data_IF_747006253670
#
_entry.id   IF_747006253670
#
_cell.length_a   1.000
_cell.length_b   1.000
_cell.length_c   1.000
_cell.angle_alpha   90.00
_cell.angle_beta   90.00
_cell.angle_gamma   90.00
#
_symmetry.space_group_name_H-M   'P 1'
#
loop_
_entity.id
_entity.type
_entity.pdbx_description
1 polymer ?
#
# COMPACT_ATOMS: atom_id res chain seq x y z
N UNK A 1 -33.67 8.42 23.61
CA UNK A 1 -33.51 9.17 22.35
C UNK A 1 -33.09 8.03 21.46
N UNK A 2 -33.85 8.09 20.20
CA UNK A 2 -34.16 7.25 19.04
C UNK A 2 -32.71 7.28 18.73
N UNK A 3 -31.77 6.23 18.42
CA UNK A 3 -30.31 5.84 18.12
C UNK A 3 -30.62 6.33 16.25
N UNK A 4 -30.02 7.60 16.17
CA UNK A 4 -29.19 8.28 14.96
C UNK A 4 -28.30 6.86 14.38
N UNK A 5 -28.89 6.54 13.45
CA UNK A 5 -28.34 5.51 12.71
C UNK A 5 -28.03 5.54 11.07
N UNK A 6 -27.09 4.72 10.55
CA UNK A 6 -26.86 5.61 9.43
C UNK A 6 -27.86 5.52 8.11
N UNK A 7 -28.54 6.20 7.52
CA UNK A 7 -29.58 6.28 6.68
C UNK A 7 -28.67 5.97 5.08
N UNK A 8 -28.21 6.57 4.72
CA UNK A 8 -27.09 6.59 3.74
C UNK A 8 -25.73 5.98 4.12
N UNK A 9 -24.93 4.71 3.47
CA UNK A 9 -23.83 4.51 4.23
C UNK A 9 -22.83 5.66 2.57
N UNK A 10 -23.19 5.42 1.83
CA UNK A 10 -22.57 6.01 0.50
C UNK A 10 -22.84 7.43 0.62
N UNK A 11 -22.12 8.69 0.57
CA UNK A 11 -22.00 9.62 0.62
C UNK A 11 -21.17 10.41 0.41
N UNK A 12 -19.79 9.91 -0.02
CA UNK A 12 -18.53 10.72 -1.08
C UNK A 12 -18.92 9.85 -2.62
N UNK A 13 -18.33 10.72 -3.20
CA UNK A 13 -18.22 10.51 -4.82
C UNK A 13 -16.51 9.91 -4.75
N UNK A 14 -16.91 8.77 -5.59
CA UNK A 14 -15.04 7.95 -6.30
C UNK A 14 -14.83 8.69 -6.61
N UNK A 15 -14.94 9.87 -7.18
CA UNK A 15 -13.92 10.97 -8.09
C UNK A 15 -13.65 12.23 -7.61
N UNK A 16 -14.08 12.68 -6.33
CA UNK A 16 -14.14 14.08 -5.96
C UNK A 16 -13.49 14.01 -4.17
N UNK A 17 -12.45 14.84 -3.79
CA UNK A 17 -12.37 14.81 -3.20
C UNK A 17 -13.33 14.80 -1.62
N UNK A 18 -13.62 13.66 -0.59
CA UNK A 18 -14.54 13.05 0.28
C UNK A 18 -15.32 14.80 1.26
N UNK A 19 -16.09 15.10 0.80
CA UNK A 19 -16.75 16.72 1.68
C UNK A 19 -17.77 15.99 3.13
N UNK A 20 -17.98 14.99 3.34
CA UNK A 20 -18.64 14.86 4.70
C UNK A 20 -18.50 13.23 5.10
N UNK A 21 -18.07 12.89 6.09
CA UNK A 21 -18.09 11.52 6.60
C UNK A 21 -18.80 10.94 7.91
N UNK A 22 -18.95 9.73 8.36
CA UNK A 22 -19.76 9.49 9.62
C UNK A 22 -18.63 9.45 10.86
N UNK A 23 -18.78 10.19 11.49
CA UNK A 23 -18.38 10.16 12.93
C UNK A 23 -18.98 9.41 13.80
N UNK A 24 -18.59 8.18 14.37
CA UNK A 24 -18.95 7.57 15.78
C UNK A 24 -18.67 8.22 16.88
N UNK A 25 -19.54 8.79 17.92
CA UNK A 25 -20.02 9.15 19.16
C UNK A 25 -19.96 7.95 19.64
N UNK A 26 -18.69 7.61 20.68
CA UNK A 26 -19.13 6.32 21.94
C UNK A 26 -20.35 6.77 22.59
N UNK A 27 -20.05 7.84 23.27
CA UNK A 27 -21.17 8.34 24.55
C UNK A 27 -22.81 7.74 23.91
N UNK A 28 -22.99 8.24 22.63
CA UNK A 28 -24.31 7.58 22.88
C UNK A 28 -24.31 6.83 21.53
N UNK A 29 -23.32 5.87 21.42
CA UNK A 29 -23.57 4.86 20.33
C UNK A 29 -24.09 5.29 18.95
N UNK A 30 -24.09 6.30 18.62
CA UNK A 30 -24.46 6.88 17.49
C UNK A 30 -23.84 7.25 16.04
N UNK A 31 -24.09 7.61 14.98
CA UNK A 31 -23.51 7.97 13.82
C UNK A 31 -24.06 9.50 13.98
N UNK A 32 -22.71 10.32 13.58
CA UNK A 32 -23.32 12.01 13.29
C UNK A 32 -22.65 11.75 11.82
N UNK A 33 -22.98 12.65 10.44
CA UNK A 33 -22.45 12.94 9.59
C UNK A 33 -21.82 14.17 10.01
N UNK A 34 -20.47 14.47 9.66
CA UNK A 34 -19.52 15.79 9.72
C UNK A 34 -19.31 16.44 8.65
N UNK A 35 -18.90 17.68 8.26
CA UNK A 35 -18.74 17.89 6.91
C UNK A 35 -16.91 18.11 6.91
N UNK A 36 -16.68 17.77 5.91
CA UNK A 36 -15.10 18.07 5.51
C UNK A 36 -14.52 16.55 5.20
N UNK A 37 -13.76 16.24 4.79
CA UNK A 37 -12.86 14.67 4.90
C UNK A 37 -12.72 14.33 6.67
N UNK A 38 -12.78 12.76 6.73
CA UNK A 38 -11.99 12.24 7.99
C UNK A 38 -10.44 12.65 7.62
N UNK A 39 -10.20 12.92 9.42
CA UNK A 39 -8.87 12.65 9.65
C UNK A 39 -8.35 11.50 9.42
N UNK A 40 -6.54 11.41 8.65
CA UNK A 40 -6.04 10.23 8.53
C UNK A 40 -5.49 9.85 10.25
N UNK A 41 -6.27 8.64 10.32
CA UNK A 41 -5.90 7.22 11.24
C UNK A 41 -6.63 6.53 11.41
N UNK A 42 -6.37 5.60 12.54
CA UNK A 42 -6.41 4.24 13.04
C UNK A 42 -7.28 3.95 14.35
N UNK A 43 -8.18 3.11 14.56
CA UNK A 43 -8.93 2.90 16.15
C UNK A 43 -7.68 1.86 16.60
N UNK A 44 -7.49 2.29 17.69
CA UNK A 44 -6.38 1.08 18.56
C UNK A 44 -7.46 0.99 20.00
N UNK A 45 -7.56 -0.76 20.07
CA UNK A 45 -8.21 -1.43 21.29
C UNK A 45 -7.61 -0.88 22.22
N UNK A 46 -8.30 -0.52 23.82
CA UNK A 46 -8.20 -0.36 24.92
C UNK A 46 -8.07 -1.49 25.82
N UNK A 47 -6.79 -2.35 25.42
CA UNK A 47 -6.68 -4.19 25.42
C UNK A 47 -7.03 -4.43 27.54
N UNK A 48 -7.79 -3.44 28.00
CA UNK A 48 -8.13 -4.00 29.63
C UNK A 48 -9.61 -4.50 30.14
N UNK A 49 -10.23 -5.17 29.23
CA UNK A 49 -11.69 -5.55 29.15
C UNK A 49 -12.02 -6.82 28.96
N UNK A 50 -10.83 -7.77 29.23
CA UNK A 50 -11.94 -9.30 28.98
C UNK A 50 -12.40 -9.48 29.54
N UNK A 51 -13.56 -9.19 30.27
CA UNK A 51 -14.75 -8.79 30.98
C UNK A 51 -15.91 -8.59 29.75
N UNK A 52 -16.54 -9.43 29.28
CA UNK A 52 -18.11 -9.30 28.49
C UNK A 52 -18.58 -7.92 28.14
N UNK A 53 -18.56 -7.99 26.67
CA UNK A 53 -20.12 -7.93 25.60
C UNK A 53 -20.20 -6.52 25.49
N UNK A 54 -19.27 -5.58 25.55
CA UNK A 54 -19.75 -4.21 25.17
C UNK A 54 -18.69 -3.83 23.78
N UNK A 55 -19.28 -3.05 22.80
CA UNK A 55 -18.41 -2.55 21.67
C UNK A 55 -17.77 -1.53 22.13
N UNK A 56 -16.56 -1.80 22.36
CA UNK A 56 -14.99 -1.07 22.68
C UNK A 56 -14.79 -0.54 21.21
N UNK A 57 -14.84 1.00 20.78
CA UNK A 57 -14.90 1.16 19.38
C UNK A 57 -13.41 1.33 19.31
N UNK A 58 -12.26 1.40 20.44
CA UNK A 58 -11.33 2.01 20.34
C UNK A 58 -10.64 3.34 20.61
N UNK A 59 -9.85 3.86 20.98
CA UNK A 59 -9.17 5.02 20.63
C UNK A 59 -8.55 6.01 19.85
N UNK A 60 -9.39 6.54 18.77
CA UNK A 60 -8.97 7.07 17.27
C UNK A 60 -7.29 7.69 17.85
N UNK A 61 -6.50 7.16 17.07
CA UNK A 61 -5.10 7.60 17.07
C UNK A 61 -5.19 8.20 15.44
N UNK A 62 -4.48 9.74 15.37
CA UNK A 62 -4.21 10.70 14.34
C UNK A 62 -2.95 10.15 13.60
N UNK A 63 -2.95 9.76 12.41
CA UNK A 63 -1.69 10.05 11.75
C UNK A 63 -1.40 11.45 10.96
N UNK A 64 -0.37 11.93 11.86
CA UNK A 64 -0.16 13.36 12.08
C UNK A 64 0.37 13.68 11.38
N UNK A 65 1.72 12.86 10.59
CA UNK A 65 2.14 13.25 9.11
C UNK A 65 1.69 13.41 7.98
N UNK A 66 0.41 12.16 7.73
CA UNK A 66 -0.79 12.40 6.78
C UNK A 66 -1.64 13.51 6.87
N UNK A 67 -2.15 14.18 8.21
CA UNK A 67 -2.49 14.92 8.72
C UNK A 67 -2.13 16.46 8.38
N UNK A 68 -0.55 16.22 8.29
CA UNK A 68 -0.08 17.71 7.69
C UNK A 68 0.48 18.18 6.49
N UNK A 69 0.48 16.69 5.53
CA UNK A 69 1.01 17.01 4.41
C UNK A 69 -0.58 17.01 3.45
N UNK A 70 -1.46 16.44 3.85
CA UNK A 70 -2.90 16.59 2.57
C UNK A 70 -3.31 18.12 2.48
N UNK A 71 -3.29 19.11 3.82
CA UNK A 71 -3.59 20.26 2.95
C UNK A 71 -2.30 20.76 2.36
N UNK A 72 -0.86 20.77 2.37
CA UNK A 72 -0.24 21.13 1.69
C UNK A 72 -0.26 20.74 0.60
N UNK A 73 -0.70 19.22 -0.10
CA UNK A 73 -0.74 18.85 -1.08
C UNK A 73 -2.29 19.86 -1.79
N UNK A 74 -3.08 19.78 -0.85
CA UNK A 74 -4.22 20.31 -1.45
C UNK A 74 -3.88 21.92 -1.96
N UNK A 75 -3.39 22.63 -1.13
CA UNK A 75 -2.69 24.09 -1.26
C UNK A 75 -1.59 24.44 -2.99
N UNK A 76 -0.70 23.42 -2.88
CA UNK A 76 0.00 22.75 -4.16
C UNK A 76 -0.58 23.06 -5.53
N UNK A 77 -1.42 22.06 -5.40
CA UNK A 77 -3.02 21.45 -6.49
C UNK A 77 -3.63 22.81 -6.76
N UNK A 78 -4.01 23.32 -5.54
CA UNK A 78 -5.46 24.57 -5.67
C UNK A 78 -3.81 25.50 -6.50
N UNK A 79 -2.82 25.92 -6.28
CA UNK A 79 -1.72 27.15 -7.35
C UNK A 79 -1.26 26.12 -8.15
N UNK A 80 -1.36 25.22 -9.07
CA UNK A 80 -1.68 24.83 -10.50
C UNK A 80 -0.06 24.15 -10.16
N UNK A 81 0.19 23.38 -9.44
CA UNK A 81 1.36 22.68 -9.25
C UNK A 81 2.62 23.47 -9.43
N UNK A 82 3.50 23.79 -8.92
CA UNK A 82 4.40 25.10 -8.55
C UNK A 82 5.57 23.74 -8.90
N UNK A 83 6.60 24.46 -9.67
CA UNK A 83 7.76 23.54 -9.99
C UNK A 83 7.92 22.29 -10.15
N UNK A 84 7.15 21.74 -10.31
CA UNK A 84 7.01 20.41 -11.41
C UNK A 84 7.67 20.30 -12.52
N UNK A 85 7.99 19.31 -13.13
CA UNK A 85 8.88 19.00 -14.49
C UNK A 85 8.04 19.28 -15.77
N UNK A 86 8.50 19.54 -16.62
CA UNK A 86 7.43 19.23 -17.96
C UNK A 86 6.79 18.17 -18.09
N UNK A 87 7.34 17.09 -18.16
CA UNK A 87 6.64 15.35 -18.27
C UNK A 87 5.47 15.66 -16.99
N UNK A 88 5.57 16.15 -15.88
CA UNK A 88 4.80 15.91 -14.51
C UNK A 88 3.66 16.36 -14.82
N UNK A 89 3.42 17.59 -15.37
CA UNK A 89 2.75 18.84 -15.71
C UNK A 89 1.69 18.18 -16.93
N UNK A 90 2.23 17.34 -17.98
CA UNK A 90 1.80 16.57 -19.05
C UNK A 90 0.86 15.14 -18.30
N UNK A 91 1.54 14.39 -17.86
CA UNK A 91 0.39 13.28 -17.26
C UNK A 91 -0.21 13.94 -16.30
N UNK A 92 -0.41 14.85 -15.34
CA UNK A 92 -1.12 15.43 -14.56
C UNK A 92 -2.25 16.21 -15.00
N UNK A 93 -2.07 16.79 -16.38
CA UNK A 93 -2.98 17.42 -17.35
C UNK A 93 -3.55 15.92 -18.15
N UNK A 94 -2.90 14.98 -18.13
CA UNK A 94 -3.53 14.09 -19.08
C UNK A 94 -4.29 13.07 -18.14
N UNK A 95 -4.45 13.00 -17.13
CA UNK A 95 -4.85 12.42 -15.92
C UNK A 95 -6.04 13.06 -15.70
N UNK A 96 -5.94 14.14 -15.68
CA UNK A 96 -7.24 15.46 -15.66
C UNK A 96 -7.93 15.66 -16.53
N UNK A 97 -7.83 14.84 -17.62
CA UNK A 97 -8.44 15.41 -19.02
C UNK A 97 -9.57 14.14 -19.54
N UNK A 98 -10.56 14.30 -18.83
CA UNK A 98 -11.74 13.57 -19.24
C UNK A 98 -11.93 13.23 -20.41
N UNK A 99 -12.24 14.50 -20.86
CA UNK A 99 -12.93 14.76 -22.31
C UNK A 99 -11.98 13.52 -23.34
N UNK A 100 -11.46 14.22 -23.23
CA UNK A 100 -9.78 13.78 -24.71
C UNK A 100 -9.75 12.69 -24.43
N UNK A 101 -9.21 12.16 -23.01
CA UNK A 101 -9.07 10.83 -23.37
C UNK A 101 -9.51 9.85 -23.49
N UNK A 102 -10.78 10.19 -23.43
CA UNK A 102 -12.07 9.04 -23.54
C UNK A 102 -11.86 7.59 -22.71
N UNK A 103 -11.49 7.75 -21.28
CA UNK A 103 -11.12 6.75 -20.37
C UNK A 103 -12.69 6.28 -20.03
N UNK A 104 -13.13 4.96 -20.44
CA UNK A 104 -14.45 4.57 -19.84
C UNK A 104 -14.09 4.26 -18.38
N UNK A 105 -12.52 4.09 -17.99
CA UNK A 105 -12.37 3.43 -16.47
C UNK A 105 -12.01 5.20 -16.09
N UNK A 106 -12.62 5.59 -15.67
CA UNK A 106 -12.18 6.89 -14.55
C UNK A 106 -10.99 6.82 -13.62
N UNK A 107 -10.00 7.52 -13.44
CA UNK A 107 -9.18 7.33 -11.76
C UNK A 107 -10.32 7.87 -11.07
N UNK A 108 -9.89 7.23 -9.55
CA UNK A 108 -10.17 7.48 -8.37
C UNK A 108 -9.84 8.47 -7.73
N UNK A 109 -10.39 9.58 -6.95
CA UNK A 109 -9.41 10.57 -6.20
C UNK A 109 -8.49 10.02 -5.68
N UNK A 110 -8.76 8.74 -4.70
CA UNK A 110 -7.35 8.74 -3.73
C UNK A 110 -6.40 8.02 -4.32
N UNK A 111 -6.34 7.42 -5.71
CA UNK A 111 -5.02 7.14 -6.90
C UNK A 111 -4.57 8.28 -7.34
N UNK A 112 -5.30 9.22 -7.17
CA UNK A 112 -4.61 10.61 -8.16
C UNK A 112 -3.93 11.30 -6.87
N UNK A 113 -4.96 11.33 -5.28
CA UNK A 113 -3.93 12.43 -4.06
C UNK A 113 -2.73 11.35 -3.92
N UNK A 114 -2.86 10.24 -4.48
CA UNK A 114 -1.49 9.28 -3.37
C UNK A 114 -0.58 9.45 -4.65
N UNK A 115 -0.63 9.49 -5.92
CA UNK A 115 0.72 9.75 -6.66
C UNK A 115 0.55 11.53 -6.56
N UNK A 116 -0.14 12.13 -6.70
CA UNK A 116 0.12 13.97 -6.53
C UNK A 116 1.26 13.51 -5.13
N UNK A 117 0.81 13.14 -4.00
CA UNK A 117 1.55 13.05 -2.61
C UNK A 117 2.63 13.02 -2.66
N UNK A 118 3.36 11.99 -3.88
CA UNK A 118 4.63 11.46 -4.22
C UNK A 118 4.98 12.46 -5.01
N UNK A 119 4.74 12.90 -5.75
CA UNK A 119 5.10 14.24 -6.44
C UNK A 119 5.45 15.48 -5.89
N UNK A 120 4.83 15.82 -4.99
CA UNK A 120 4.61 16.74 -4.06
C UNK A 120 5.79 16.47 -3.21
N UNK A 121 6.02 15.30 -2.82
CA UNK A 121 7.19 15.06 -1.50
C UNK A 121 8.50 15.34 -2.54
N UNK A 122 8.82 14.84 -3.87
CA UNK A 122 10.04 14.49 -4.83
C UNK A 122 10.21 16.25 -5.85
N UNK A 123 9.06 16.30 -6.26
CA UNK A 123 9.20 17.67 -6.65
C UNK A 123 9.09 19.36 -6.50
N UNK A 124 8.19 19.34 -5.30
CA UNK A 124 7.56 20.73 -4.90
C UNK A 124 9.25 21.89 -4.30
N UNK A 125 9.04 22.73 -3.93
CA UNK A 125 9.82 23.78 -3.27
C UNK A 125 10.08 22.97 -1.58
N UNK A 126 11.73 22.70 -1.45
CA UNK A 126 12.23 22.39 -0.16
C UNK A 126 11.30 23.05 0.67
N UNK A 127 10.97 24.34 0.92
CA UNK A 127 10.85 25.13 1.40
C UNK A 127 8.92 24.86 1.96
N UNK A 128 8.23 24.28 1.01
CA UNK A 128 7.14 23.79 0.93
C UNK A 128 6.97 22.57 1.88
N UNK A 129 8.48 22.06 1.88
CA UNK A 129 8.31 20.33 2.71
C UNK A 129 8.53 20.94 4.21
N UNK A 130 9.36 21.91 4.74
CA UNK A 130 9.67 22.09 5.78
C UNK A 130 8.55 21.69 7.15
N UNK A 131 9.36 20.96 8.30
CA UNK A 131 9.03 20.62 9.20
C UNK A 131 8.09 19.20 9.18
N UNK A 132 8.12 18.50 7.88
CA UNK A 132 7.87 17.34 7.41
C UNK A 132 9.21 16.12 7.82
N UNK A 133 8.41 15.73 8.52
CA UNK A 133 9.89 14.51 9.39
C UNK A 133 9.20 12.75 8.51
N UNK A 134 10.01 12.38 7.62
CA UNK A 134 9.69 11.12 7.23
C UNK A 134 10.46 9.99 7.90
N UNK A 135 9.95 9.54 9.17
CA UNK A 135 11.05 8.34 9.67
C UNK A 135 10.78 6.86 9.37
N UNK A 136 11.90 6.27 9.03
CA UNK A 136 12.32 5.14 8.24
C UNK A 136 11.95 3.98 9.44
N UNK A 137 12.49 2.70 8.74
CA UNK A 137 12.34 1.84 9.99
C UNK A 137 14.01 1.35 10.34
N UNK A 138 14.88 2.33 10.29
CA UNK A 138 16.63 1.92 10.60
C UNK A 138 17.25 1.69 9.43
N UNK A 139 16.46 2.01 8.18
CA UNK A 139 16.85 1.33 6.87
C UNK A 139 18.00 2.61 6.06
N UNK A 140 19.29 2.22 5.46
CA UNK A 140 19.99 3.34 4.96
C UNK A 140 19.39 3.79 3.37
N UNK A 141 18.03 3.72 3.17
CA UNK A 141 17.48 4.05 2.42
C UNK A 141 15.93 4.82 2.43
N UNK A 142 15.59 5.52 1.85
CA UNK A 142 14.40 6.39 1.66
C UNK A 142 12.66 5.34 1.56
N UNK A 143 11.97 5.46 2.50
CA UNK A 143 10.75 4.42 2.04
C UNK A 143 9.99 5.67 2.29
N UNK A 144 8.63 5.78 1.92
CA UNK A 144 7.49 6.23 1.53
C UNK A 144 6.33 5.60 1.64
N UNK A 145 5.03 5.19 2.43
CA UNK A 145 3.34 4.35 2.78
C UNK A 145 2.88 4.95 1.99
N UNK A 146 2.10 4.51 0.99
CA UNK A 146 0.51 5.18 0.53
C UNK A 146 -0.35 3.41 1.12
N UNK A 147 -1.30 4.38 1.97
CA UNK A 147 -2.15 3.45 2.58
C UNK A 147 -3.75 3.70 1.62
N UNK A 148 -3.72 2.48 1.16
CA UNK A 148 -5.42 2.56 0.27
C UNK A 148 -5.58 1.09 0.82
N UNK A 149 -7.22 1.52 1.11
CA UNK A 149 -7.63 0.58 1.38
C UNK A 149 -8.42 -1.00 -0.09
N UNK A 150 -8.23 -2.10 0.61
CA UNK A 150 -7.93 -3.39 -0.59
C UNK A 150 -9.32 -2.86 -1.64
N UNK A 151 -8.96 -2.76 -2.57
CA UNK A 151 -10.26 -2.83 -4.06
C UNK A 151 -10.01 -0.94 -3.83
N UNK A 152 -9.92 0.02 -3.93
CA UNK A 152 -9.51 1.09 -4.19
C UNK A 152 -8.16 1.26 -5.41
N UNK A 153 -7.73 0.43 -6.09
CA UNK A 153 -6.86 0.31 -7.19
C UNK A 153 -5.34 0.19 -6.70
N UNK A 154 -5.14 -0.13 -5.91
CA UNK A 154 -3.21 -0.05 -5.45
C UNK A 154 -2.50 -0.19 -6.63
N UNK A 155 -2.98 -0.96 -7.73
CA UNK A 155 -1.73 -1.30 -8.49
C UNK A 155 -2.08 -0.53 -9.35
N UNK A 156 -3.35 0.42 -10.33
CA UNK A 156 -3.27 1.65 -10.88
C UNK A 156 -2.27 3.04 -10.29
N UNK A 157 -2.40 2.78 -8.96
CA UNK A 157 -1.32 3.74 -8.66
C UNK A 157 -0.14 3.32 -8.74
N UNK A 158 0.07 1.94 -8.84
CA UNK A 158 1.57 1.60 -8.75
C UNK A 158 2.37 1.72 -10.55
N UNK A 159 0.80 1.80 -11.24
CA UNK A 159 1.43 2.07 -12.76
C UNK A 159 1.18 3.59 -12.77
N UNK A 160 0.61 4.81 -12.18
CA UNK A 160 0.78 5.55 -12.38
C UNK A 160 2.53 6.37 -11.73
N UNK A 161 2.66 5.61 -10.24
CA UNK A 161 3.88 6.35 -10.50
C UNK A 161 5.22 5.82 -11.63
N UNK A 162 5.18 4.39 -11.47
CA UNK A 162 5.90 4.28 -13.10
C UNK A 162 6.02 4.74 -14.16
N UNK A 163 5.04 5.17 -14.71
CA UNK A 163 4.89 6.13 -16.00
C UNK A 163 5.23 7.67 -15.72
N UNK A 164 5.23 8.06 -14.07
CA UNK A 164 5.65 9.44 -13.59
C UNK A 164 7.28 9.45 -13.52
N UNK A 165 8.17 8.22 -12.86
CA UNK A 165 9.32 8.40 -12.51
C UNK A 165 10.07 7.54 -13.98
N UNK A 166 9.45 6.86 -14.68
CA UNK A 166 10.27 6.08 -16.09
C UNK A 166 9.95 7.91 -17.07
N UNK A 167 9.28 8.23 -16.96
CA UNK A 167 8.63 9.01 -18.34
C UNK A 167 10.11 10.71 -18.01
N UNK A 168 9.72 10.56 -17.00
CA UNK A 168 10.69 11.98 -16.05
C UNK A 168 12.68 11.58 -16.32
N UNK A 169 12.51 10.48 -16.09
CA UNK A 169 13.99 9.55 -15.92
C UNK A 169 14.86 9.79 -17.67
N UNK A 170 13.65 9.21 -18.08
CA UNK A 170 13.97 9.23 -19.85
C UNK A 170 14.15 10.39 -20.25
N UNK A 171 12.99 11.78 -19.96
CA UNK A 171 12.89 13.45 -20.35
C UNK A 171 14.26 14.07 -19.59
N UNK A 172 14.77 13.41 -18.80
CA UNK A 172 16.32 13.85 -18.00
C UNK A 172 16.55 13.14 -17.71
N UNK A 173 17.84 11.98 -18.19
CA UNK A 173 18.65 11.35 -17.83
C UNK A 173 19.25 11.89 -16.69
N UNK A 174 20.07 12.97 -16.55
CA UNK A 174 20.86 13.67 -15.35
C UNK A 174 19.81 13.82 -14.14
N UNK A 175 18.60 13.56 -13.93
CA UNK A 175 17.73 13.97 -13.09
C UNK A 175 17.73 12.99 -11.97
N UNK A 176 18.47 13.54 -10.60
CA UNK A 176 18.80 12.04 -9.50
C UNK A 176 17.34 11.87 -9.11
N UNK A 177 16.61 12.79 -9.37
CA UNK A 177 15.35 12.29 -8.51
C UNK A 177 14.34 11.28 -9.00
N UNK A 178 14.29 10.42 -10.17
CA UNK A 178 13.68 9.96 -10.79
C UNK A 178 14.79 8.28 -11.47
N UNK A 179 13.89 7.61 -11.70
CA UNK A 179 14.90 5.94 -11.94
C UNK A 179 13.53 5.65 -12.79
N UNK A 180 14.21 5.21 -14.08
CA UNK A 180 13.59 3.68 -15.30
C UNK A 180 13.73 2.23 -14.94
N UNK A 181 14.33 1.94 -13.70
CA UNK A 181 14.77 0.49 -13.19
C UNK A 181 13.93 0.84 -12.33
N UNK A 182 12.96 -0.32 -12.30
CA UNK A 182 12.19 -0.21 -11.05
C UNK A 182 11.61 -2.00 -11.05
N UNK A 183 11.41 -2.08 -9.20
CA UNK A 183 11.58 -3.56 -9.19
C UNK A 183 10.38 -3.65 -8.20
N UNK A 184 9.55 -4.06 -8.48
CA UNK A 184 8.26 -4.60 -7.96
C UNK A 184 8.29 -5.86 -6.95
N UNK A 185 8.09 -5.96 -5.69
CA UNK A 185 8.24 -7.07 -4.45
C UNK A 185 6.62 -7.16 -4.38
N UNK A 186 6.37 -8.42 -4.35
CA UNK A 186 4.85 -9.15 -3.27
C UNK A 186 5.53 -10.08 -2.76
N UNK A 187 4.43 -10.26 -1.96
CA UNK A 187 4.37 -11.33 -0.94
C UNK A 187 4.33 -12.61 -0.93
N UNK A 188 3.95 -13.07 -2.63
CA UNK A 188 3.91 -14.11 -2.41
C UNK A 188 3.81 -14.46 -4.24
N UNK A 189 4.09 -15.78 -5.13
CA UNK A 189 3.93 -16.09 -6.23
C UNK A 189 2.31 -15.59 -6.97
N UNK A 190 1.17 -15.30 -6.40
CA UNK A 190 -0.09 -15.59 -7.07
C UNK A 190 -0.14 -14.02 -7.41
N UNK A 191 0.42 -13.13 -6.13
CA UNK A 191 0.07 -11.51 -5.98
C UNK A 191 1.14 -11.15 -7.33
N UNK A 192 2.67 -11.30 -7.58
CA UNK A 192 3.64 -11.23 -7.99
C UNK A 192 3.07 -11.57 -9.72
N UNK A 193 1.84 -12.76 -10.24
CA UNK A 193 1.67 -13.09 -11.05
C UNK A 193 0.54 -12.41 -11.52
N UNK A 194 -0.22 -11.81 -10.82
CA UNK A 194 -1.10 -10.46 -10.75
C UNK A 194 -1.04 -9.47 -11.25
N UNK A 195 0.32 -8.85 -10.89
CA UNK A 195 1.41 -7.57 -10.77
C UNK A 195 1.86 -7.95 -11.83
N UNK A 196 1.86 -8.76 -13.10
CA UNK A 196 2.76 -8.74 -14.53
C UNK A 196 1.86 -7.73 -15.17
N UNK A 197 0.81 -7.31 -15.07
CA UNK A 197 0.11 -6.17 -15.89
C UNK A 197 0.66 -4.82 -15.60
N UNK A 198 2.05 -4.60 -14.65
CA UNK A 198 2.50 -3.44 -14.83
C UNK A 198 3.39 -3.42 -15.88
N UNK A 199 3.93 -4.65 -16.31
CA UNK A 199 4.43 -4.21 -17.33
C UNK A 199 4.14 -3.77 -18.97
N UNK A 200 5.05 -3.48 -19.43
CA UNK A 200 4.30 -2.73 -20.89
C UNK A 200 4.36 -3.97 -21.96
N UNK A 201 4.76 -4.74 -21.77
CA UNK A 201 5.12 -5.91 -22.80
C UNK A 201 3.71 -6.72 -22.49
N UNK A 202 3.04 -6.82 -21.28
CA UNK A 202 2.18 -7.40 -21.55
C UNK A 202 1.04 -7.12 -22.00
N UNK A 203 -0.42 -7.98 -22.47
CA UNK A 203 -1.43 -7.45 -23.49
C UNK A 203 -2.41 -6.91 -22.64
N UNK A 204 -2.43 -7.60 -21.04
CA UNK A 204 -3.43 -6.88 -20.63
C UNK A 204 -2.63 -5.74 -19.70
N UNK A 205 -1.95 -4.69 -19.94
CA UNK A 205 -0.98 -3.96 -19.49
C UNK A 205 -2.10 -2.80 -18.73
N UNK A 206 -1.87 -2.26 -17.53
CA UNK A 206 -2.24 -1.45 -17.00
C UNK A 206 -2.31 0.20 -17.45
N UNK A 207 -1.78 0.25 -18.36
CA UNK A 207 -1.51 1.23 -19.13
C UNK A 207 -1.98 1.75 -20.10
N UNK A 208 -2.83 0.85 -20.95
CA UNK A 208 -3.79 0.94 -21.99
C UNK A 208 -4.73 0.51 -21.34
N UNK A 209 -4.98 -0.29 -20.50
CA UNK A 209 -6.08 -0.58 -19.84
C UNK A 209 -6.66 0.68 -18.90
N UNK A 210 -6.19 1.60 -18.58
CA UNK A 210 -6.49 2.69 -17.85
C UNK A 210 -6.58 3.87 -18.59
N UNK A 211 -5.38 3.47 -19.90
CA UNK A 211 -5.47 4.68 -20.38
C UNK A 211 -4.62 5.84 -19.54
N UNK A 212 -3.46 5.66 -19.05
CA UNK A 212 -2.43 6.34 -18.28
C UNK A 212 -1.74 7.05 -19.06
N UNK A 213 -1.28 6.74 -20.14
CA UNK A 213 -0.09 7.46 -20.80
C UNK A 213 -1.24 7.86 -22.30
N UNK A 214 -0.40 8.74 -23.21
CA UNK A 214 -0.58 9.15 -24.47
C UNK A 214 0.79 8.25 -25.44
N UNK A 215 0.02 8.26 -26.84
CA UNK A 215 0.57 7.76 -27.53
C UNK A 215 2.51 7.84 -27.57
N UNK A 216 2.76 9.09 -27.39
CA UNK A 216 4.02 9.77 -27.02
C UNK A 216 4.82 9.07 -25.95
N UNK A 217 3.94 9.30 -25.06
CA UNK A 217 4.22 9.11 -23.67
C UNK A 217 4.36 7.24 -23.52
N UNK A 218 3.61 6.78 -24.14
CA UNK A 218 4.03 5.43 -24.11
C UNK A 218 5.20 4.52 -24.88
N UNK A 219 5.67 5.31 -25.83
CA UNK A 219 6.99 5.45 -26.60
C UNK A 219 7.91 5.12 -25.79
N UNK A 220 7.75 6.37 -24.97
CA UNK A 220 9.00 6.58 -23.81
C UNK A 220 9.17 5.61 -22.89
N UNK A 221 8.02 5.16 -22.76
CA UNK A 221 7.65 4.05 -21.28
C UNK A 221 8.23 2.68 -22.11
N UNK A 222 7.51 2.39 -23.03
CA UNK A 222 8.49 1.30 -23.53
C UNK A 222 10.28 1.09 -23.00
N UNK A 223 11.20 2.25 -22.44
CA UNK A 223 12.34 2.44 -22.38
C UNK A 223 12.53 1.92 -20.81
N UNK A 224 11.42 1.92 -19.96
CA UNK A 224 11.50 1.54 -18.67
C UNK A 224 11.77 0.03 -18.37
N UNK A 225 12.81 -0.27 -17.39
CA UNK A 225 13.17 -1.63 -16.62
C UNK A 225 11.96 -2.00 -15.65
N UNK A 226 11.08 -2.36 -15.99
CA UNK A 226 10.24 -3.20 -15.07
C UNK A 226 10.64 -4.68 -14.86
N UNK A 227 10.52 -5.09 -13.38
CA UNK A 227 10.73 -6.33 -12.99
C UNK A 227 9.73 -6.43 -11.81
N UNK A 228 8.96 -7.92 -12.02
CA UNK A 228 8.16 -8.22 -10.92
C UNK A 228 8.69 -9.09 -10.26
N UNK A 229 8.81 -9.44 -9.09
CA UNK A 229 9.52 -10.35 -8.41
C UNK A 229 8.72 -10.78 -6.55
N UNK A 230 9.17 -11.73 -5.61
CA UNK A 230 8.78 -11.69 -4.97
C UNK A 230 10.01 -11.85 -3.80
N UNK A 231 9.43 -11.92 -2.18
CA UNK A 231 10.41 -12.22 -1.22
C UNK A 231 11.36 -13.17 -1.40
N UNK A 232 10.30 -14.20 -1.78
CA UNK A 232 11.44 -15.61 -1.89
C UNK A 232 12.62 -15.71 -2.74
N UNK A 233 12.57 -15.23 -3.71
CA UNK A 233 13.58 -14.43 -4.86
C UNK A 233 14.76 -13.53 -4.13
N UNK A 234 14.06 -12.83 -3.27
CA UNK A 234 15.55 -12.31 -2.35
C UNK A 234 16.39 -13.43 -1.03
N UNK A 235 15.49 -14.67 -1.16
CA UNK A 235 16.39 -15.58 -0.55
C UNK A 235 17.79 -15.62 -0.62
N UNK A 236 18.87 -15.94 0.43
CA UNK A 236 20.01 -16.12 0.40
C UNK A 236 20.56 -17.71 -0.62
N UNK A 237 21.30 -17.25 -1.41
CA UNK A 237 21.56 -18.68 -1.71
C UNK A 237 21.81 -19.78 -1.07
N UNK A 238 21.20 -20.93 -0.92
CA UNK A 238 21.32 -21.72 0.05
C UNK A 238 22.89 -22.55 -0.48
N UNK A 239 23.55 -22.38 0.49
CA UNK A 239 25.26 -23.06 0.23
C UNK A 239 25.39 -24.36 0.05
N UNK A 240 24.43 -25.44 0.56
CA UNK A 240 24.40 -26.77 0.68
C UNK A 240 23.62 -27.50 -0.79
N UNK A 241 22.69 -26.77 -1.46
CA UNK A 241 22.72 -27.20 -2.68
C UNK A 241 23.48 -26.57 -3.69
N UNK A 242 24.75 -27.85 -3.94
CA UNK A 242 25.68 -28.16 -5.27
C UNK A 242 26.25 -29.58 -4.69
N UNK A 243 27.46 -30.13 -5.39
CA UNK A 243 27.92 -30.73 -5.33
C UNK A 243 29.32 -30.54 -3.88
N UNK A 244 29.40 -31.15 -2.91
CA UNK A 244 30.19 -31.27 -1.84
C UNK A 244 31.73 -30.28 -2.18
N UNK A 245 32.06 -29.98 -2.73
CA UNK A 245 33.25 -30.07 -3.20
C UNK A 245 34.02 -28.41 -3.59
N UNK A 246 33.03 -27.75 -3.60
CA UNK A 246 33.54 -26.23 -3.31
C UNK A 246 32.98 -25.58 -2.45
N UNK A 247 33.30 -24.80 -1.17
CA UNK A 247 33.13 -24.07 -0.52
C UNK A 247 33.11 -22.62 -0.91
N UNK A 248 31.53 -22.22 -1.90
CA UNK A 248 32.07 -20.38 -2.28
C UNK A 248 31.55 -20.28 -0.75
N UNK A 249 32.24 -18.67 -0.64
CA UNK A 249 32.10 -17.94 0.51
C UNK A 249 31.02 -17.86 0.30
N UNK A 250 30.37 -16.78 1.35
CA UNK A 250 28.87 -15.95 1.10
C UNK A 250 29.04 -14.95 0.26
N UNK A 251 27.59 -15.28 -0.54
CA UNK A 251 27.53 -14.61 -1.84
C UNK A 251 27.61 -12.82 -1.82
N UNK A 252 28.16 -12.36 -2.32
CA UNK A 252 28.75 -10.83 -2.36
C UNK A 252 27.56 -10.17 -2.90
N UNK A 253 27.20 -8.98 -2.54
CA UNK A 253 26.08 -8.29 -2.92
C UNK A 253 25.44 -8.08 -4.07
N UNK A 254 26.94 -8.03 -5.03
CA UNK A 254 27.31 -7.63 -6.69
C UNK A 254 26.54 -8.81 -7.23
N UNK A 255 26.77 -10.37 -6.78
CA UNK A 255 26.78 -11.53 -7.28
C UNK A 255 25.26 -11.68 -6.77
N UNK A 256 24.73 -11.39 -5.74
CA UNK A 256 23.29 -11.32 -5.15
C UNK A 256 22.47 -10.55 -6.21
N UNK A 257 22.76 -9.49 -6.16
CA UNK A 257 22.22 -8.48 -7.28
C UNK A 257 22.10 -9.02 -8.88
N UNK A 258 23.38 -9.51 -9.19
CA UNK A 258 22.59 -10.27 -10.84
C UNK A 258 22.01 -11.38 -10.85
N UNK A 259 22.13 -11.93 -9.20
CA UNK A 259 20.91 -13.31 -9.79
C UNK A 259 19.56 -13.02 -9.44
N UNK A 260 18.81 -11.84 -8.80
CA UNK A 260 17.92 -11.34 -7.86
C UNK A 260 17.41 -10.50 -9.21
N UNK A 261 18.35 -9.75 -9.92
CA UNK A 261 17.73 -8.69 -11.07
C UNK A 261 18.62 -8.92 -12.45
N UNK A 262 18.37 -10.01 -12.81
CA UNK A 262 19.05 -10.10 -14.09
C UNK A 262 18.95 -9.48 -15.34
N UNK A 263 17.58 -8.74 -14.89
CA UNK A 263 17.50 -8.06 -16.55
C UNK A 263 18.04 -6.61 -16.51
N UNK A 264 18.31 -6.10 -15.19
CA UNK A 264 18.97 -4.92 -14.56
C UNK A 264 20.32 -4.43 -15.30
N UNK A 265 21.24 -5.25 -15.57
CA UNK A 265 22.57 -5.40 -16.00
C UNK A 265 23.16 -4.61 -15.00
N UNK A 266 23.75 -3.35 -15.56
CA UNK A 266 24.63 -2.32 -14.67
C UNK A 266 23.59 -1.34 -14.25
N UNK A 267 21.98 -1.18 -14.09
CA UNK A 267 21.55 -0.81 -13.88
C UNK A 267 21.87 -0.02 -12.22
N UNK A 268 21.69 1.30 -12.24
CA UNK A 268 21.48 1.82 -10.81
C UNK A 268 20.40 2.77 -10.02
N UNK A 269 19.94 3.17 -9.17
CA UNK A 269 19.45 3.88 -8.35
C UNK A 269 17.93 3.42 -8.93
N UNK A 270 17.67 2.28 -8.01
CA UNK A 270 16.24 1.33 -8.18
C UNK A 270 15.74 2.15 -7.35
N UNK A 271 14.46 2.04 -8.42
CA UNK A 271 12.92 2.34 -7.49
C UNK A 271 12.39 0.91 -7.20
N UNK A 272 12.31 0.98 -5.85
CA UNK A 272 11.62 0.14 -5.10
C UNK A 272 9.93 0.25 -5.37
N UNK A 273 8.88 -1.09 -5.41
CA UNK A 273 7.69 -0.77 -4.53
C UNK A 273 7.18 -2.05 -4.43
N UNK A 274 6.51 -2.07 -3.20
CA UNK A 274 6.65 -3.13 -2.16
C UNK A 274 4.72 -3.44 -2.04
N UNK A 275 4.04 -4.14 -2.48
CA UNK A 275 2.79 -4.52 -2.70
C UNK A 275 2.43 -5.29 -1.75
N UNK A 276 1.48 -4.97 -0.44
CA UNK A 276 1.38 -5.65 0.95
C UNK A 276 2.70 -5.40 1.80
N UNK A 277 3.10 -4.32 1.43
CA UNK A 277 4.37 -3.60 2.30
C UNK A 277 4.31 -4.01 3.42
N UNK A 278 3.17 -4.28 4.51
CA UNK A 278 3.07 -4.72 5.94
C UNK A 278 3.96 -5.81 6.09
N UNK A 279 4.03 -6.85 5.01
CA UNK A 279 5.47 -8.23 4.93
C UNK A 279 6.76 -7.44 4.86
N UNK A 280 6.95 -6.26 4.68
CA UNK A 280 8.28 -5.39 4.74
C UNK A 280 8.49 -4.87 5.50
N UNK A 281 9.37 -4.96 6.47
CA UNK A 281 9.52 -4.47 7.74
C UNK A 281 10.79 -4.88 8.85
N UNK A 282 11.65 -4.56 9.21
CA UNK A 282 12.70 -4.80 9.72
C UNK A 282 12.11 -5.35 11.36
N UNK A 283 12.28 -6.84 11.75
CA UNK A 283 11.43 -7.42 13.05
C UNK A 283 12.24 -6.96 13.94
N UNK A 284 11.34 -7.15 15.25
CA UNK A 284 12.88 -6.96 16.60
C UNK A 284 12.59 -8.13 17.38
N UNK A 285 13.40 -8.37 17.81
CA UNK A 285 13.80 -9.78 18.60
C UNK A 285 12.70 -10.04 19.52
N UNK A 286 12.17 -9.11 19.87
CA UNK A 286 10.77 -9.11 21.21
C UNK A 286 9.69 -9.38 20.33
N UNK A 287 9.25 -9.08 19.29
CA UNK A 287 8.06 -8.83 18.58
C UNK A 287 7.35 -9.86 17.73
N UNK A 288 7.62 -10.76 17.00
CA UNK A 288 7.02 -11.73 16.37
C UNK A 288 6.87 -13.01 17.14
N UNK A 289 6.18 -13.64 17.08
CA UNK A 289 5.96 -15.60 17.86
C UNK A 289 6.06 -16.01 16.33
N UNK A 290 5.57 -15.43 15.34
CA UNK A 290 5.27 -16.32 14.05
C UNK A 290 6.46 -16.14 13.06
N UNK A 291 7.24 -17.35 13.13
CA UNK A 291 8.62 -17.54 12.53
C UNK A 291 8.61 -17.36 11.16
N UNK A 292 7.73 -17.86 10.04
CA UNK A 292 7.46 -17.58 8.93
C UNK A 292 7.46 -16.41 8.68
N UNK A 293 6.14 -15.43 9.29
CA UNK A 293 6.58 -14.09 8.81
C UNK A 293 7.47 -13.25 9.35
N UNK A 294 8.17 -13.52 10.47
CA UNK A 294 9.81 -13.29 10.65
C UNK A 294 10.49 -13.12 10.01
N UNK A 295 10.98 -14.58 9.35
CA UNK A 295 11.94 -15.32 8.43
C UNK A 295 11.54 -13.79 6.79
N UNK A 296 10.23 -14.18 6.82
CA UNK A 296 9.24 -13.73 5.25
C UNK A 296 10.05 -12.25 5.13
N UNK A 297 9.76 -10.90 6.28
CA UNK A 297 9.79 -9.97 6.69
C UNK A 297 11.91 -9.56 6.53
N UNK A 298 12.40 -10.87 7.28
CA UNK A 298 13.95 -10.41 7.20
C UNK A 298 14.32 -10.47 5.75
N UNK A 299 14.13 -11.61 4.94
CA UNK A 299 14.77 -11.66 3.89
C UNK A 299 13.74 -10.81 3.20
N UNK A 300 13.28 -10.33 2.96
CA UNK A 300 12.40 -9.17 2.03
C UNK A 300 12.93 -7.73 2.58
N UNK A 301 13.74 -7.19 3.52
CA UNK A 301 14.00 -6.23 3.82
C UNK A 301 15.90 -5.97 3.69
N UNK A 302 16.50 -7.69 3.73
CA UNK A 302 17.81 -7.85 3.38
C UNK A 302 17.89 -7.77 2.23
N UNK A 303 16.89 -8.46 1.68
CA UNK A 303 17.24 -8.47 0.24
C UNK A 303 17.46 -6.74 -0.58
N UNK A 304 16.85 -5.75 0.15
CA UNK A 304 16.41 -4.69 -0.38
C UNK A 304 18.01 -4.22 -0.23
N UNK A 305 18.33 -4.11 1.12
CA UNK A 305 19.56 -4.02 1.91
C UNK A 305 20.95 -4.10 1.05
N UNK A 306 20.52 -5.52 0.92
CA UNK A 306 21.78 -6.07 -0.25
C UNK A 306 21.78 -5.36 -1.85
N UNK A 307 20.26 -4.88 -2.28
CA UNK A 307 20.49 -4.04 -3.63
C UNK A 307 20.91 -2.92 -3.30
N UNK A 308 20.70 -2.10 -2.06
CA UNK A 308 21.12 -0.97 -2.26
C UNK A 308 22.13 -0.72 -1.74
N UNK A 309 23.06 -1.68 -1.42
CA UNK A 309 24.77 -1.72 -1.33
C UNK A 309 25.73 -2.07 -2.20
N UNK A 310 24.95 -2.52 -3.20
CA UNK A 310 25.43 -3.46 -4.81
C UNK A 310 25.03 -2.39 -5.35
N UNK A 311 24.08 -1.57 -5.75
CA UNK A 311 23.37 -0.56 -7.06
C UNK A 311 22.87 0.61 -6.34
N UNK A 312 22.52 0.88 -5.07
CA UNK A 312 22.03 2.51 -4.86
C UNK A 312 20.13 2.25 -5.27
N UNK A 313 19.51 2.04 -3.68
CA UNK A 313 17.95 2.17 -3.76
C UNK A 313 17.82 3.75 -4.14
N UNK A 314 16.83 4.45 -5.19
CA UNK A 314 16.51 5.41 -5.24
C UNK A 314 15.62 5.68 -4.17
N UNK A 315 14.80 5.13 -3.88
CA UNK A 315 13.37 5.16 -3.00
C UNK A 315 12.49 3.96 -2.81
N UNK A 316 11.89 3.26 -1.69
CA UNK A 316 11.05 2.49 -1.96
C UNK A 316 9.43 2.86 -1.72
N UNK A 317 8.93 2.97 -2.81
CA UNK A 317 7.00 3.11 -2.36
C UNK A 317 6.20 2.07 -1.66
N UNK A 318 5.49 2.00 -0.69
CA UNK A 318 5.35 0.69 0.04
C UNK A 318 3.66 1.31 -0.01
N UNK A 319 3.06 0.18 -0.83
CA UNK A 319 1.60 0.05 -0.89
C UNK A 319 0.82 -0.77 0.45
N UNK A 320 -0.36 -0.63 0.89
CA UNK A 320 -0.78 -1.68 1.94
C UNK A 320 -2.12 -1.27 2.16
N UNK A 321 -2.88 -1.72 2.96
CA UNK A 321 -4.13 -1.48 2.93
C UNK A 321 -4.22 -1.14 4.89
N UNK A 322 -2.99 -1.96 5.38
CA UNK A 322 -2.86 -2.41 6.72
C UNK A 322 -1.51 -2.11 7.01
N UNK A 323 -0.71 -0.59 7.31
CA UNK A 323 0.38 -0.62 7.67
C UNK A 323 0.43 -0.90 9.10
N UNK A 324 0.38 -1.99 9.31
CA UNK A 324 0.78 -2.25 11.06
C UNK A 324 1.57 -2.98 10.88
N UNK A 325 3.00 -3.26 11.42
CA UNK A 325 4.08 -4.38 11.63
C UNK A 325 3.08 -5.47 12.90
N UNK A 326 3.27 -6.67 12.75
CA UNK A 326 2.90 -7.62 13.76
C UNK A 326 3.61 -7.52 14.83
N UNK A 327 2.71 -7.53 15.65
CA UNK A 327 3.08 -7.63 16.77
C UNK A 327 2.99 -9.06 18.27
N UNK A 328 3.60 -9.49 18.84
CA UNK A 328 3.43 -10.51 19.58
C UNK A 328 2.24 -10.30 20.25
N UNK A 329 1.44 -11.51 21.43
CA UNK A 329 0.53 -11.57 22.06
C UNK A 329 0.38 -10.78 23.26
N UNK A 330 2.00 -10.03 24.06
CA UNK A 330 2.28 -9.44 24.62
C UNK A 330 2.33 -7.96 24.78
N UNK A 331 2.41 -7.40 23.58
CA UNK A 331 2.68 -6.13 23.90
C UNK A 331 1.64 -5.77 22.80
N UNK A 332 0.51 -5.14 23.14
CA UNK A 332 -0.83 -5.03 22.41
C UNK A 332 -0.19 -3.21 21.74
N UNK A 333 0.93 -2.72 21.97
CA UNK A 333 1.59 -1.58 21.20
C UNK A 333 1.55 -1.71 19.59
N UNK A 334 0.30 -1.92 18.95
CA UNK A 334 0.62 -2.18 17.65
C UNK A 334 1.50 -0.96 17.08
N UNK A 335 2.22 -0.91 16.18
CA UNK A 335 3.53 -0.15 15.71
C UNK A 335 3.19 -0.20 14.25
N UNK A 336 2.24 1.22 14.19
CA UNK A 336 2.00 2.09 12.80
C UNK A 336 3.48 2.44 12.13
N UNK A 337 3.51 2.16 10.92
CA UNK A 337 4.47 2.43 10.06
C UNK A 337 4.73 4.37 9.98
N UNK A 338 6.04 4.29 10.41
CA UNK A 338 5.76 5.79 10.91
C UNK A 338 6.31 6.88 9.41
N UNK A 339 6.54 5.93 7.98
CA UNK A 339 6.80 6.48 7.35
C UNK A 339 5.39 6.56 6.59
N UNK A 340 3.99 6.62 6.72
CA UNK A 340 2.85 6.98 6.14
C UNK A 340 2.49 8.07 5.49
N UNK A 341 2.46 8.55 4.25
CA UNK A 341 2.43 9.98 4.13
C UNK A 341 1.52 10.05 2.90
N UNK A 342 0.56 9.06 2.80
CA UNK A 342 -0.79 9.27 2.07
C UNK A 342 -1.45 8.20 2.78
N UNK A 343 -3.10 8.41 2.77
CA UNK A 343 -4.01 7.58 3.64
C UNK A 343 -5.69 7.67 2.91
N UNK A 344 -6.16 6.80 2.75
CA UNK A 344 -7.56 5.92 2.08
C UNK A 344 -7.82 5.03 2.78
N UNK A 345 -8.58 5.52 3.88
CA UNK A 345 -8.89 4.04 4.67
C UNK A 345 -9.94 3.61 4.53
N UNK A 346 -10.14 2.31 5.11
CA UNK A 346 -11.47 1.21 5.21
C UNK A 346 -13.16 2.22 4.90
N UNK A 347 -12.69 3.24 5.69
CA UNK A 347 -14.07 3.85 5.98
C UNK A 347 -14.44 4.72 4.86
N UNK A 348 -13.20 5.46 4.24
CA UNK A 348 -13.57 6.42 3.32
C UNK A 348 -13.55 5.65 2.06
N UNK A 349 -13.30 4.66 1.85
CA UNK A 349 -13.46 3.51 0.94
C UNK A 349 -14.72 2.94 0.67
N UNK A 350 -15.69 2.36 2.13
CA UNK A 350 -16.90 2.39 2.31
C UNK A 350 -17.75 3.52 1.87
N UNK A 351 -17.53 4.84 2.25
CA UNK A 351 -18.17 5.90 1.90
C UNK A 351 -18.11 6.86 0.89
N UNK A 352 -17.33 6.47 -0.05
CA UNK A 352 -16.94 6.76 -1.43
C UNK A 352 -17.66 5.29 -2.51
N UNK A 353 -17.94 4.53 -1.68
CA UNK A 353 -18.43 3.14 -2.52
C UNK A 353 -17.69 2.77 -3.32
N UNK A 354 -16.55 2.41 -2.56
CA UNK A 354 -15.23 1.76 -4.00
C UNK A 354 -14.72 0.54 -3.04
N UNK A 355 -15.51 -0.06 -2.23
CA UNK A 355 -15.50 -1.06 -1.44
C UNK A 355 -16.86 -1.63 -1.10
N UNK A 356 -16.78 -2.95 -1.20
CA UNK A 356 -18.45 -3.79 -0.65
C UNK A 356 -18.24 -3.87 0.63
N UNK A 357 -19.19 -3.01 1.19
CA UNK A 357 -20.17 -3.29 2.97
C UNK A 357 -19.57 -4.79 3.36
N UNK A 358 -19.04 -5.35 4.38
CA UNK A 358 -19.37 -6.10 5.13
C UNK A 358 -20.04 -5.91 5.60
N UNK A 359 -21.09 -7.25 5.78
CA UNK A 359 -21.95 -7.60 6.56
C UNK A 359 -21.75 -8.66 7.38
N UNK A 360 -21.85 -8.38 8.85
CA UNK A 360 -21.53 -8.89 10.09
C UNK A 360 -22.84 -10.09 10.02
N UNK A 361 -22.31 -11.15 10.41
CA UNK A 361 -23.70 -12.07 10.51
C UNK A 361 -23.93 -11.63 12.63
N UNK A 362 -24.60 -10.73 12.63
CA UNK A 362 -24.24 -10.49 14.37
C UNK A 362 -25.65 -11.95 14.97
N UNK A 363 -26.52 -12.57 13.82
CA UNK A 363 -27.70 -13.65 14.57
C UNK A 363 -28.14 -14.20 13.54
N UNK A 364 -27.73 -15.69 14.06
CA UNK A 364 -28.79 -17.29 13.45
C UNK A 364 -29.71 -17.59 14.07
N UNK A 365 -30.67 -18.91 13.62
CA UNK A 365 -31.33 -18.78 13.39
C UNK A 365 -31.74 -20.30 14.75
N UNK A 366 -30.98 -19.82 15.39
CA UNK A 366 -30.36 -20.50 16.76
C UNK A 366 -31.51 -20.04 18.19
N UNK A 367 -32.26 -20.58 18.63
CA UNK A 367 -33.34 -20.26 19.60
C UNK A 367 -32.36 -19.61 20.51
N UNK A 368 -33.23 -18.05 20.81
CA UNK A 368 -32.55 -17.24 21.51
C UNK A 368 -32.34 -17.58 23.12
N UNK A 369 -31.18 -17.80 23.27
CA UNK A 369 -30.93 -17.58 24.77
C UNK A 369 -30.00 -16.20 25.61
N UNK A 370 -29.64 -15.89 26.63
CA UNK A 370 -29.43 -14.48 27.14
C UNK A 370 -27.60 -14.74 26.65
N UNK A 371 -26.89 -15.64 25.94
CA UNK A 371 -25.75 -15.61 25.92
C UNK A 371 -25.09 -16.20 24.21
N UNK A 372 -26.06 -15.54 23.26
CA UNK A 372 -26.23 -16.08 21.57
C UNK A 372 -25.20 -14.93 21.00
N UNK A 373 -23.95 -15.68 21.07
CA UNK A 373 -22.93 -15.27 20.00
C UNK A 373 -23.12 -16.49 18.45
N UNK A 374 -23.66 -15.38 17.70
CA UNK A 374 -24.11 -16.37 16.23
C UNK A 374 -22.66 -17.34 15.81
N UNK A 375 -23.28 -18.23 15.56
CA UNK A 375 -22.65 -19.52 15.06
C UNK A 375 -21.83 -19.12 13.80
N UNK A 376 -22.22 -18.57 13.10
CA UNK A 376 -21.76 -17.97 11.66
C UNK A 376 -20.74 -17.38 12.13
N UNK A 377 -20.64 -16.09 12.96
CA UNK A 377 -19.55 -15.54 13.41
C UNK A 377 -18.09 -15.95 13.47
N UNK A 378 -18.46 -17.45 14.83
CA UNK A 378 -17.63 -18.45 15.08
C UNK A 378 -17.93 -19.76 14.14
N UNK A 379 -18.01 -19.17 12.97
CA UNK A 379 -18.27 -20.92 12.19
C UNK A 379 -16.90 -21.74 12.46
N UNK A 380 -15.68 -21.30 12.12
CA UNK A 380 -14.93 -22.44 12.06
C UNK A 380 -14.37 -22.96 13.43
N UNK A 381 -14.95 -22.65 14.79
CA UNK A 381 -15.05 -22.80 16.21
C UNK A 381 -15.98 -24.05 15.94
N UNK A 382 -16.88 -24.29 15.04
CA UNK A 382 -18.19 -24.78 15.14
C UNK A 382 -18.08 -26.50 14.50
N UNK A 383 -17.44 -25.98 13.23
CA UNK A 383 -16.44 -26.54 11.94
C UNK A 383 -15.33 -27.32 12.05
N UNK A 384 -14.22 -27.11 12.46
CA UNK A 384 -13.10 -27.05 12.38
C UNK A 384 -12.60 -28.65 13.11
N UNK A 385 -13.63 -29.63 13.58
CA UNK A 385 -13.68 -31.04 13.35
C UNK A 385 -14.30 -31.57 12.25
N UNK A 386 -15.01 -30.99 11.59
CA UNK A 386 -15.56 -31.46 10.44
C UNK A 386 -14.77 -31.20 9.06
N UNK A 387 -13.96 -30.23 8.95
CA UNK A 387 -13.81 -30.19 8.16
C UNK A 387 -12.33 -30.95 7.77
N UNK A 388 -12.19 -31.98 8.76
CA UNK A 388 -11.08 -33.18 8.14
C UNK A 388 -11.47 -34.17 8.04
N UNK A 389 -12.98 -34.20 7.50
CA UNK A 389 -13.77 -35.26 7.36
C UNK A 389 -13.75 -35.24 5.02
N UNK A 390 -13.26 -36.65 5.02
CA UNK A 390 -13.32 -36.66 3.49
C UNK A 390 -14.47 -36.36 3.01
N UNK A 391 -15.00 -35.48 2.32
CA UNK A 391 -15.86 -35.41 1.18
C UNK A 391 -16.39 -36.88 0.68
N UNK A 392 -17.47 -37.58 0.59
CA UNK A 392 -17.72 -37.76 -0.62
C UNK A 392 -18.24 -36.92 -1.87
N UNK A 393 -17.19 -37.49 -3.03
CA UNK A 393 -17.42 -36.65 -4.24
C UNK A 393 -19.21 -36.37 -4.54
N UNK A 394 -19.53 -34.94 -4.30
CA UNK A 394 -20.46 -35.01 -5.03
C UNK A 394 -20.33 -34.83 -6.70
#
# INVERSE_FOLDING_TARGET
MAQKGIDKLIISSPFEEPKEHWLYIRETQSFEKKPGRRKAGYWRSLGETRKAGADDPGIFVPIELVNQIRPRVKKWRENNYPNITGTTRKLLQFWYDIEHTRRDKRLFWCQLEAVETEIWLTEANPAEKQGIEILNDGSDWERQCLKLATGTGKTVVMAMIIAWQSLNKIASPGDARFSKNILIIAPGITVRDRLQVLKPDNPDNFYQDFILVDSSMWQDLLQAKIMVTNWHTLAPYNENYGPKVIKKGPESDEAFFRRVLPDFGGAHNILIINDEAHHCHRPREDEVEDREEQEKATIWIEGIDRINRARGVLKAYDLTATPFKPTGKTNQVEKLFTWIVSDFGLNDAIESGLVKTPKVAVRDDSIAGPDLKSKFFHIYEHVREDLNRRAEPN
#
